data_IF_238664219660
#
_entry.id   IF_238664219660
#
_cell.length_a   1.000
_cell.length_b   1.000
_cell.length_c   1.000
_cell.angle_alpha   90.00
_cell.angle_beta   90.00
_cell.angle_gamma   90.00
#
_symmetry.space_group_name_H-M   'P 1'
#
loop_
_entity.id
_entity.type
_entity.pdbx_description
1 polymer ?
#
# COMPACT_ATOMS: atom_id res chain seq x y z
N UNK A 1 38.54 -28.73 -7.86
CA UNK A 1 37.53 -27.72 -8.57
C UNK A 1 37.36 -26.71 -6.83
N UNK A 2 37.79 -25.62 -6.95
CA UNK A 2 37.64 -24.45 -5.84
C UNK A 2 36.29 -24.20 -5.83
N UNK A 3 35.16 -24.59 -4.68
CA UNK A 3 34.17 -24.50 -4.72
C UNK A 3 34.20 -22.55 -4.26
N UNK A 4 33.99 -21.64 -5.31
CA UNK A 4 33.88 -20.13 -4.96
C UNK A 4 32.75 -20.19 -3.92
N UNK A 5 33.25 -19.67 -2.49
CA UNK A 5 32.90 -19.59 -1.35
C UNK A 5 31.32 -18.32 -2.10
N UNK A 6 30.38 -18.57 -2.19
CA UNK A 6 29.10 -17.11 -2.69
C UNK A 6 28.87 -17.24 -1.24
N UNK A 7 29.73 -15.51 -1.50
CA UNK A 7 28.93 -14.42 -0.66
C UNK A 7 27.59 -14.38 -0.31
N UNK A 8 26.73 -15.16 0.33
CA UNK A 8 24.91 -14.95 0.47
C UNK A 8 24.81 -13.00 1.17
N UNK A 9 25.79 -12.36 1.47
CA UNK A 9 25.68 -10.77 2.30
C UNK A 9 25.20 -10.43 1.17
N UNK A 10 26.63 -10.46 0.44
CA UNK A 10 26.65 -9.30 -1.18
C UNK A 10 25.32 -9.83 -1.77
N UNK A 11 24.74 -10.91 -2.37
CA UNK A 11 23.92 -11.27 -2.95
C UNK A 11 22.50 -10.58 -2.91
N UNK A 12 22.15 -10.70 -1.09
CA UNK A 12 21.06 -10.10 -0.41
C UNK A 12 20.65 -8.65 -0.64
N UNK A 13 22.05 -7.84 -0.50
CA UNK A 13 22.24 -6.72 -0.29
C UNK A 13 22.32 -5.93 -1.68
N UNK A 14 22.74 -6.80 -2.72
CA UNK A 14 22.33 -6.13 -4.33
C UNK A 14 21.26 -6.14 -4.66
N UNK A 15 20.12 -7.14 -4.25
CA UNK A 15 18.83 -8.17 -4.83
C UNK A 15 18.16 -6.85 -3.99
N UNK A 16 18.36 -6.40 -2.62
CA UNK A 16 17.47 -5.38 -1.77
C UNK A 16 17.72 -3.85 -2.39
N UNK A 17 19.39 -3.60 -3.12
CA UNK A 17 19.30 -2.48 -3.56
C UNK A 17 18.57 -2.13 -4.92
N UNK A 18 18.52 -3.41 -5.74
CA UNK A 18 17.75 -3.32 -7.09
C UNK A 18 16.40 -3.39 -7.13
N UNK A 19 15.45 -4.12 -5.93
CA UNK A 19 14.53 -4.19 -5.69
C UNK A 19 13.60 -3.04 -5.71
N UNK A 20 15.03 -1.77 -4.67
CA UNK A 20 14.26 -0.28 -4.24
C UNK A 20 14.99 0.75 -5.58
N UNK A 21 15.37 0.15 -6.76
CA UNK A 21 15.96 0.70 -7.69
C UNK A 21 14.72 0.41 -9.14
N UNK A 22 14.27 -0.42 -9.30
CA UNK A 22 13.27 -1.42 -9.97
C UNK A 22 12.16 -1.25 -9.81
N UNK A 23 11.45 0.08 -8.36
CA UNK A 23 10.46 0.39 -7.72
C UNK A 23 9.43 -0.70 -7.93
N UNK A 24 10.20 -1.98 -7.52
CA UNK A 24 9.36 -3.05 -7.30
C UNK A 24 8.09 -2.74 -6.28
N UNK A 25 8.55 -2.01 -5.25
CA UNK A 25 7.89 -1.70 -4.45
C UNK A 25 6.58 -0.64 -4.73
N UNK A 26 7.05 0.40 -5.38
CA UNK A 26 6.21 1.32 -5.93
C UNK A 26 4.88 0.39 -6.75
N UNK A 27 5.30 -0.19 -7.97
CA UNK A 27 4.14 -1.01 -8.78
C UNK A 27 3.44 -2.18 -7.33
N UNK A 28 3.93 -2.46 -6.74
CA UNK A 28 2.89 -3.08 -5.66
C UNK A 28 2.31 -2.20 -5.09
N UNK A 29 2.62 -1.08 -4.48
CA UNK A 29 1.83 -0.41 -3.67
C UNK A 29 0.90 0.46 -5.07
N UNK A 30 1.28 0.56 -6.18
CA UNK A 30 -0.10 0.77 -7.13
C UNK A 30 -0.86 -0.42 -7.38
N UNK A 31 -0.74 -1.18 -7.70
CA UNK A 31 -1.46 -2.60 -7.89
C UNK A 31 -2.38 -2.78 -6.57
N UNK A 32 -2.26 -2.93 -5.31
CA UNK A 32 -2.77 -2.95 -3.74
C UNK A 32 -3.70 -1.56 -4.01
N UNK A 33 -3.08 -0.15 -4.46
CA UNK A 33 -4.25 0.67 -3.95
C UNK A 33 -5.16 0.64 -5.35
N UNK A 34 -5.54 0.21 -6.56
CA UNK A 34 -6.17 0.24 -7.09
C UNK A 34 -6.75 -1.01 -6.92
N UNK A 35 -6.88 -2.10 -6.44
CA UNK A 35 -7.47 -3.36 -5.67
C UNK A 35 -8.23 -2.44 -4.37
N UNK A 36 -7.21 -1.63 -3.57
CA UNK A 36 -8.10 -1.46 -2.37
C UNK A 36 -9.32 -0.39 -3.00
N UNK A 37 -9.11 0.63 -4.13
CA UNK A 37 -10.08 1.29 -4.74
C UNK A 37 -11.93 0.72 -5.07
N UNK A 38 -11.47 -0.38 -5.76
CA UNK A 38 -12.45 -1.59 -6.26
C UNK A 38 -13.02 -2.44 -5.18
N UNK A 39 -13.19 -2.39 -4.08
CA UNK A 39 -13.36 -2.64 -2.56
C UNK A 39 -14.56 -2.32 -2.39
N UNK A 40 -15.42 -3.33 -2.12
CA UNK A 40 -16.59 -2.82 -1.34
C UNK A 40 -16.83 -2.56 -0.19
N UNK A 41 -15.61 -2.34 0.85
CA UNK A 41 -15.12 -1.84 1.63
C UNK A 41 -14.77 -0.57 1.80
N UNK A 42 -13.69 0.05 1.02
CA UNK A 42 -13.36 1.04 0.09
C UNK A 42 -14.40 2.18 -0.09
N UNK A 43 -15.74 1.55 -0.68
CA UNK A 43 -16.84 2.23 -1.05
C UNK A 43 -17.97 2.56 -0.20
N UNK A 44 -18.03 1.75 0.53
CA UNK A 44 -18.45 1.90 2.02
C UNK A 44 -18.08 3.34 2.61
N UNK A 45 -16.70 2.87 2.81
CA UNK A 45 -16.17 4.20 3.48
C UNK A 45 -15.88 5.44 3.01
N UNK A 46 -16.03 5.77 1.26
CA UNK A 46 -16.47 6.75 0.48
C UNK A 46 -18.03 7.34 0.90
N UNK A 47 -18.72 6.65 0.51
CA UNK A 47 -20.61 6.80 0.70
C UNK A 47 -20.70 7.37 2.36
N UNK A 48 -19.93 6.60 3.15
CA UNK A 48 -20.61 6.76 4.36
C UNK A 48 -19.57 8.35 4.87
N UNK A 49 -18.51 8.82 4.44
CA UNK A 49 -17.91 10.21 4.33
C UNK A 49 -18.40 10.65 3.50
N UNK A 50 -19.42 10.91 2.68
CA UNK A 50 -19.64 11.58 1.84
C UNK A 50 -21.55 11.97 1.95
N UNK A 51 -22.25 11.31 3.00
CA UNK A 51 -23.16 11.52 3.95
C UNK A 51 -22.94 11.91 4.75
N UNK A 52 -21.92 12.27 5.44
CA UNK A 52 -21.80 13.12 6.35
C UNK A 52 -20.80 14.26 6.26
N UNK A 53 -20.63 13.94 5.11
CA UNK A 53 -20.40 15.47 4.17
C UNK A 53 -21.67 16.77 4.23
N UNK A 54 -22.53 15.71 3.14
CA UNK A 54 -23.75 16.07 3.52
C UNK A 54 -24.81 16.66 4.19
N UNK A 55 -24.74 15.61 5.20
CA UNK A 55 -25.00 15.97 6.43
C UNK A 55 -24.81 17.34 7.21
N UNK A 56 -23.60 17.72 7.15
CA UNK A 56 -22.52 18.71 7.71
C UNK A 56 -23.11 19.94 6.53
N UNK A 57 -22.98 20.21 5.19
CA UNK A 57 -23.56 21.35 4.48
C UNK A 57 -24.83 21.46 4.66
N UNK A 58 -25.61 20.40 4.63
CA UNK A 58 -27.13 20.91 4.30
C UNK A 58 -27.71 21.60 6.16
N UNK A 59 -26.41 20.98 7.12
CA UNK A 59 -26.80 21.74 8.32
C UNK A 59 -27.04 23.32 8.54
N UNK A 60 -28.40 23.61 8.34
CA UNK A 60 -28.89 25.32 7.99
C UNK A 60 -28.39 26.23 8.84
N UNK A 61 -27.82 26.27 9.53
CA UNK A 61 -26.69 27.29 10.87
C UNK A 61 -25.50 27.45 9.87
N UNK A 62 -24.95 26.79 9.45
CA UNK A 62 -23.26 26.91 9.60
C UNK A 62 -23.03 27.48 8.55
N UNK A 63 -21.76 28.70 9.13
CA UNK A 63 -21.00 29.20 8.46
C UNK A 63 -19.92 28.35 7.42
N UNK A 64 -19.49 29.11 6.26
CA UNK A 64 -18.20 28.32 5.46
C UNK A 64 -17.33 28.18 6.10
N UNK A 65 -17.34 28.41 7.30
CA UNK A 65 -15.96 28.59 8.36
C UNK A 65 -16.25 27.12 9.32
N UNK A 66 -17.26 26.92 9.62
CA UNK A 66 -18.06 26.51 10.70
C UNK A 66 -18.23 24.87 9.98
N UNK A 67 -18.72 24.87 8.59
CA UNK A 67 -18.63 23.74 7.81
C UNK A 67 -17.21 23.01 7.99
N UNK A 68 -16.52 24.10 7.22
CA UNK A 68 -14.41 22.94 7.48
C UNK A 68 -14.30 23.21 8.26
N UNK A 69 -14.72 23.60 9.44
CA UNK A 69 -14.36 23.06 11.07
C UNK A 69 -14.68 21.89 11.29
N UNK A 70 -16.12 21.48 11.01
CA UNK A 70 -17.01 20.06 10.92
C UNK A 70 -16.12 18.97 10.20
N UNK A 71 -15.81 19.58 9.36
CA UNK A 71 -15.62 18.08 8.41
C UNK A 71 -13.62 18.12 8.46
N UNK A 72 -12.80 19.07 8.98
CA UNK A 72 -11.55 18.95 9.21
C UNK A 72 -12.13 17.73 10.76
N UNK A 73 -12.71 18.30 11.76
CA UNK A 73 -13.06 17.66 12.79
C UNK A 73 -13.54 15.95 13.11
N UNK A 74 -14.25 15.97 11.72
CA UNK A 74 -14.76 14.41 11.13
C UNK A 74 -13.82 13.63 11.10
N UNK A 75 -12.93 13.95 9.89
CA UNK A 75 -11.52 13.18 9.49
C UNK A 75 -10.60 13.21 10.46
N UNK A 76 -10.16 14.22 11.17
CA UNK A 76 -9.38 13.98 12.24
C UNK A 76 -10.00 12.82 13.59
N UNK A 77 -11.20 13.12 13.78
CA UNK A 77 -11.95 11.92 14.84
C UNK A 77 -12.12 10.39 14.33
N UNK A 78 -12.33 10.61 13.16
CA UNK A 78 -12.69 9.09 13.03
C UNK A 78 -11.49 7.72 12.58
N UNK A 79 -11.26 7.55 13.73
CA UNK A 79 -10.54 6.91 14.30
C UNK A 79 -10.65 4.74 13.16
N UNK A 80 -12.24 4.86 13.50
CA UNK A 80 -12.71 3.45 12.99
C UNK A 80 -12.07 3.21 11.44
N UNK A 81 -12.84 4.77 10.69
CA UNK A 81 -12.38 4.52 9.17
C UNK A 81 -10.71 4.15 8.99
N UNK A 82 -9.91 4.98 9.56
CA UNK A 82 -8.37 5.19 9.19
C UNK A 82 -8.19 3.45 10.13
N UNK A 83 -8.36 2.93 10.88
CA UNK A 83 -8.24 1.23 10.74
C UNK A 83 -8.51 0.19 10.33
N UNK A 84 -9.58 0.42 9.65
CA UNK A 84 -10.44 0.00 8.72
C UNK A 84 -9.72 -0.32 7.13
N UNK A 85 -9.28 1.11 7.07
CA UNK A 85 -8.03 1.30 5.95
C UNK A 85 -6.81 0.79 5.90
N UNK A 86 -6.45 0.55 7.37
CA UNK A 86 -5.20 0.30 7.74
C UNK A 86 -5.32 -1.79 7.41
N UNK A 87 -6.69 -2.21 8.15
CA UNK A 87 -6.43 -3.45 7.85
C UNK A 87 -6.55 -3.90 6.59
N UNK A 88 -7.63 -3.23 6.02
CA UNK A 88 -8.01 -3.52 4.49
C UNK A 88 -6.47 -3.47 3.49
N UNK A 89 -5.79 -2.27 3.86
CA UNK A 89 -4.34 -2.47 2.99
C UNK A 89 -3.60 -3.86 3.68
N UNK A 90 -3.54 -3.77 5.03
CA UNK A 90 -2.81 -5.36 5.56
C UNK A 90 -3.57 -6.35 4.71
N UNK A 91 -4.69 -6.39 4.76
CA UNK A 91 -5.22 -8.09 4.08
C UNK A 91 -4.78 -7.92 2.82
N UNK A 92 -4.89 -6.98 1.69
CA UNK A 92 -4.50 -6.34 0.23
C UNK A 92 -2.84 -6.61 0.24
N UNK A 93 -1.94 -6.57 0.79
CA UNK A 93 -0.73 -6.61 1.07
C UNK A 93 -0.26 -8.54 1.47
N UNK A 94 -0.85 -8.94 1.91
CA UNK A 94 -1.11 -10.13 2.19
C UNK A 94 -1.42 -11.38 1.24
N UNK A 95 -2.35 -10.79 0.04
CA UNK A 95 -2.73 -11.41 -0.81
C UNK A 95 -1.36 -12.47 -1.74
N UNK A 96 -1.90 -14.07 -2.18
CA UNK A 96 -0.86 -14.42 -2.48
C UNK A 96 -0.39 -13.71 -4.28
N UNK A 97 -1.40 -13.04 -4.88
CA UNK A 97 -0.71 -12.63 -5.78
C UNK A 97 0.31 -11.25 -5.50
N UNK A 98 0.36 -10.89 -4.51
CA UNK A 98 1.18 -9.79 -4.31
C UNK A 98 2.53 -10.46 -3.92
N UNK A 99 2.46 -11.38 -3.07
CA UNK A 99 3.28 -12.38 -2.24
C UNK A 99 4.27 -13.28 -3.87
N UNK A 100 3.73 -13.58 -4.32
CA UNK A 100 4.12 -14.27 -5.37
C UNK A 100 4.23 -13.38 -6.47
N UNK A 101 3.89 -12.13 -7.15
CA UNK A 101 5.16 -11.27 -8.02
C UNK A 101 6.51 -11.22 -6.94
N UNK A 102 6.28 -10.33 -5.54
CA UNK A 102 7.37 -10.01 -5.23
C UNK A 102 8.67 -11.56 -4.75
N UNK A 103 8.02 -12.75 -5.12
CA UNK A 103 8.46 -13.52 -4.93
C UNK A 103 9.45 -14.20 -6.46
N UNK A 104 8.65 -13.84 -7.57
CA UNK A 104 9.28 -14.26 -9.03
C UNK A 104 10.71 -13.22 -9.10
N UNK A 105 10.38 -11.76 -8.50
CA UNK A 105 10.76 -10.89 -8.62
C UNK A 105 12.74 -10.78 -7.85
N UNK A 106 12.26 -11.54 -6.87
CA UNK A 106 13.60 -11.80 -5.81
C UNK A 106 14.06 -12.88 -6.67
N UNK A 107 13.47 -14.07 -7.11
CA UNK A 107 13.74 -15.36 -7.74
C UNK A 107 14.93 -14.98 -9.30
N UNK A 108 13.85 -14.36 -9.91
CA UNK A 108 14.74 -13.37 -11.00
C UNK A 108 16.19 -12.88 -10.56
N UNK A 109 16.25 -11.82 -9.81
CA UNK A 109 17.34 -11.20 -9.53
C UNK A 109 18.19 -11.66 -8.27
N UNK A 110 17.98 -12.74 -7.42
CA UNK A 110 18.49 -13.59 -7.27
C UNK A 110 19.69 -14.39 -8.19
N UNK A 111 18.55 -14.98 -8.96
CA UNK A 111 19.18 -15.83 -10.55
C UNK A 111 20.52 -14.82 -11.00
N UNK A 112 19.70 -14.12 -11.40
CA UNK A 112 20.62 -13.08 -12.23
C UNK A 112 22.23 -12.52 -11.17
N UNK A 113 21.86 -12.77 -9.80
CA UNK A 113 23.31 -12.37 -9.34
C UNK A 113 24.34 -13.54 -8.83
N UNK A 114 23.31 -14.57 -9.10
CA UNK A 114 24.38 -15.99 -9.10
C UNK A 114 24.94 -16.47 -10.45
N UNK A 115 24.11 -15.82 -11.76
CA UNK A 115 25.12 -16.09 -13.15
C UNK A 115 26.06 -14.69 -13.19
N UNK A 116 25.89 -13.90 -12.60
CA UNK A 116 26.90 -12.65 -12.61
C UNK A 116 28.29 -12.82 -11.69
N UNK A 117 27.97 -14.24 -11.01
CA UNK A 117 29.28 -14.76 -10.69
C UNK A 117 29.93 -15.86 -10.87
N UNK A 118 29.34 -16.33 -11.81
CA UNK A 118 30.04 -17.58 -12.85
C UNK A 118 31.12 -17.00 -13.77
#
# INVERSE_FOLDING_TARGET
>A
MSGTDIDKRSIVAKVDMELKKGGTFDKLRKQVTEELRNSEMHQRIEKEALDKVDEIVNSSNLTREGIQRQIRGYIDGNHKMRNDINRQTRDELNKPSVRDKLREEIEQKVTKQLEDMV
#
